data_IF_562504911135
#
_entry.id   IF_562504911135
#
_cell.length_a   1.000
_cell.length_b   1.000
_cell.length_c   1.000
_cell.angle_alpha   90.00
_cell.angle_beta   90.00
_cell.angle_gamma   90.00
#
_symmetry.space_group_name_H-M   'P 1'
#
loop_
_entity.id
_entity.type
_entity.pdbx_description
1 polymer ?
#
# COMPACT_ATOMS: atom_id res chain seq x y z
N UNK A 1 -4.28 -0.92 13.46
CA UNK A 1 -3.38 -0.17 13.96
C UNK A 1 -1.97 0.07 13.09
N UNK A 2 -1.06 1.24 12.70
CA UNK A 2 0.42 1.27 12.23
C UNK A 2 1.05 1.10 13.67
N UNK A 3 2.14 0.86 13.59
CA UNK A 3 3.50 1.26 14.88
C UNK A 3 4.69 1.33 13.95
N UNK A 4 5.15 2.28 14.55
CA UNK A 4 6.53 2.97 14.06
C UNK A 4 7.50 2.07 14.63
N UNK A 5 8.25 1.47 14.03
CA UNK A 5 9.54 0.92 14.23
C UNK A 5 10.64 1.80 14.73
N UNK A 6 10.15 3.11 14.82
CA UNK A 6 11.87 4.00 14.74
C UNK A 6 11.68 4.26 16.25
N UNK A 7 10.16 4.90 16.97
CA UNK A 7 10.44 5.53 17.76
C UNK A 7 9.43 4.82 18.49
N UNK A 8 8.46 3.90 18.06
CA UNK A 8 7.34 3.30 19.09
C UNK A 8 6.05 3.79 19.09
N UNK A 9 5.75 4.78 18.09
CA UNK A 9 4.39 5.46 18.34
C UNK A 9 3.70 4.71 17.67
N UNK A 10 2.48 4.55 18.06
CA UNK A 10 0.67 3.62 17.71
C UNK A 10 -0.26 4.18 17.47
N UNK A 11 -0.66 4.18 16.51
CA UNK A 11 -2.04 4.72 15.68
C UNK A 11 -3.02 3.88 14.90
N UNK A 12 -3.72 4.52 14.73
CA UNK A 12 -4.92 4.15 13.91
C UNK A 12 -4.52 4.62 12.42
N UNK A 13 -5.01 3.68 11.45
CA UNK A 13 -4.10 4.08 9.96
C UNK A 13 -5.02 5.44 9.45
N UNK A 14 -6.21 5.60 10.15
CA UNK A 14 -6.60 6.77 9.48
C UNK A 14 -6.57 7.98 10.71
N UNK A 15 -5.30 7.73 11.66
CA UNK A 15 -5.30 8.59 13.17
C UNK A 15 -4.44 9.97 12.39
N UNK A 16 -3.96 9.83 13.29
CA UNK A 16 -2.82 10.39 13.65
C UNK A 16 -0.99 10.53 12.16
N UNK A 17 -1.70 9.72 11.11
CA UNK A 17 -0.61 9.62 10.56
C UNK A 17 0.02 10.69 9.95
N UNK A 18 0.76 10.91 9.01
CA UNK A 18 1.28 12.08 8.08
C UNK A 18 1.16 11.52 6.50
N UNK A 19 0.27 11.75 5.97
CA UNK A 19 -0.27 10.85 4.41
C UNK A 19 0.20 11.88 3.42
N UNK A 20 1.68 11.23 3.31
CA UNK A 20 1.76 11.89 1.55
C UNK A 20 1.33 11.21 0.94
N UNK A 21 0.72 12.00 0.06
CA UNK A 21 0.02 11.36 -1.43
C UNK A 21 0.55 11.87 -2.24
N UNK A 22 1.14 11.12 -3.31
CA UNK A 22 2.29 11.21 -4.14
C UNK A 22 0.94 10.52 -5.75
N UNK A 23 1.22 10.56 -7.01
CA UNK A 23 0.73 10.21 -8.03
C UNK A 23 0.20 8.45 -8.35
N UNK A 24 1.14 8.03 -8.05
CA UNK A 24 1.16 6.76 -7.94
C UNK A 24 1.30 5.62 -6.34
N UNK A 25 1.65 6.40 -5.49
CA UNK A 25 1.18 5.69 -4.17
C UNK A 25 0.98 6.99 -3.00
N UNK A 26 0.87 6.16 -2.26
CA UNK A 26 0.57 7.07 -0.62
C UNK A 26 1.36 7.02 0.82
N UNK A 27 2.51 7.42 0.93
CA UNK A 27 3.12 7.45 2.17
C UNK A 27 2.24 7.74 3.25
N UNK A 28 2.67 6.61 4.35
CA UNK A 28 2.56 6.86 6.01
C UNK A 28 3.77 7.40 6.59
N UNK A 29 3.73 8.14 7.18
CA UNK A 29 5.30 8.83 7.62
C UNK A 29 4.61 8.93 9.22
N UNK A 30 5.07 9.25 10.09
CA UNK A 30 5.13 9.12 11.71
C UNK A 30 5.52 10.47 11.84
N UNK A 31 4.29 11.41 12.85
CA UNK A 31 4.40 12.65 12.94
C UNK A 31 5.72 13.02 13.94
N UNK A 32 6.11 11.97 14.90
CA UNK A 32 6.83 12.25 15.89
C UNK A 32 8.74 12.51 15.51
N UNK A 33 8.63 11.79 14.09
CA UNK A 33 10.37 11.44 14.20
C UNK A 33 10.18 10.78 12.39
N UNK A 34 9.05 11.50 11.83
CA UNK A 34 9.15 11.58 10.19
C UNK A 34 9.97 10.08 9.59
N UNK A 35 9.81 9.30 10.25
CA UNK A 35 9.72 7.57 9.45
C UNK A 35 8.93 7.27 8.29
N UNK A 36 8.72 7.13 7.44
CA UNK A 36 7.94 6.39 6.72
C UNK A 36 7.96 4.94 6.74
N UNK A 37 6.68 4.95 7.42
CA UNK A 37 6.01 3.33 7.74
C UNK A 37 5.90 2.05 6.94
N UNK A 38 5.04 2.45 5.76
CA UNK A 38 4.67 2.41 4.81
C UNK A 38 4.36 2.84 3.61
N UNK A 39 4.53 2.45 2.47
CA UNK A 39 4.10 2.70 1.24
C UNK A 39 3.18 2.28 0.56
N UNK A 40 1.66 2.58 0.51
CA UNK A 40 0.69 2.20 -0.07
C UNK A 40 0.42 2.53 -1.68
N UNK A 41 1.09 2.10 -2.69
CA UNK A 41 0.70 2.14 -4.10
C UNK A 41 -0.88 2.06 -4.66
N UNK A 42 -1.26 3.16 -4.93
CA UNK A 42 -2.59 3.44 -5.51
C UNK A 42 -2.53 2.17 -6.18
N UNK A 43 -4.05 1.61 -5.76
CA UNK A 43 -4.26 0.65 -7.34
C UNK A 43 -5.15 1.73 -8.53
N UNK A 44 -3.59 2.34 -9.02
CA UNK A 44 -4.46 2.97 -10.04
C UNK A 44 -4.01 1.75 -11.14
N UNK A 45 -5.22 1.36 -11.76
CA UNK A 45 -5.81 1.15 -13.09
C UNK A 45 -4.54 -0.23 -13.04
N UNK A 46 -5.50 -1.73 -12.63
CA UNK A 46 -5.35 -3.05 -13.13
C UNK A 46 -4.74 -2.95 -14.50
N UNK A 47 -2.99 -3.36 -14.34
CA UNK A 47 -2.41 -3.95 -15.58
C UNK A 47 -3.24 -5.92 -15.31
N UNK A 48 -4.24 -5.42 -16.29
CA UNK A 48 -5.03 -6.85 -15.98
C UNK A 48 -3.74 -7.87 -16.37
N UNK A 49 -4.05 -8.68 -14.79
CA UNK A 49 -3.50 -9.86 -14.91
C UNK A 49 -4.79 -10.98 -15.57
N UNK A 50 -4.99 -10.58 -16.93
CA UNK A 50 -5.13 -11.78 -17.76
C UNK A 50 -4.03 -12.20 -18.14
N UNK A 51 -3.13 -12.83 -17.72
CA UNK A 51 -1.83 -13.68 -17.59
C UNK A 51 -2.11 -15.16 -17.50
N UNK A 52 -3.65 -15.40 -16.94
CA UNK A 52 -3.72 -16.91 -16.77
C UNK A 52 -4.99 -17.48 -17.00
N UNK A 53 -5.48 -16.74 -18.36
CA UNK A 53 -6.67 -17.57 -18.70
C UNK A 53 -5.99 -18.27 -20.11
N UNK A 54 -5.52 -19.52 -19.89
CA UNK A 54 -4.59 -20.36 -21.07
C UNK A 54 -6.24 -21.73 -20.71
N UNK A 55 -7.02 -20.95 -21.63
CA UNK A 55 -8.31 -22.05 -22.59
C UNK A 55 -7.40 -23.02 -22.43
N UNK A 56 -7.09 -24.19 -21.65
CA UNK A 56 -6.88 -25.34 -22.65
C UNK A 56 -8.60 -26.24 -22.92
N UNK A 57 -7.88 -26.45 -24.27
CA UNK A 57 -9.54 -27.04 -24.96
C UNK A 57 -9.64 -28.38 -24.70
N UNK A 58 -10.70 -29.21 -23.96
CA UNK A 58 -10.71 -30.44 -23.84
C UNK A 58 -11.04 -31.01 -25.24
N UNK A 59 -10.59 -32.05 -25.73
CA UNK A 59 -10.22 -32.86 -26.70
C UNK A 59 -10.29 -34.22 -27.00
N UNK A 60 -11.15 -34.81 -26.89
CA UNK A 60 -11.10 -36.59 -27.58
C UNK A 60 -10.29 -37.66 -26.76
#
# INVERSE_FOLDING_TARGET
>A
MLYCFNCGHESTVDGDWVIQKYDNCTDYDCPECETTITTRRRPSDTPSDTSGSLCYCSGD
#
